data_IF_983722176628
#
_entry.id   IF_983722176628
#
_cell.length_a   1.000
_cell.length_b   1.000
_cell.length_c   1.000
_cell.angle_alpha   90.00
_cell.angle_beta   90.00
_cell.angle_gamma   90.00
#
_symmetry.space_group_name_H-M   'P 1'
#
loop_
_entity.id
_entity.type
_entity.pdbx_description
1 polymer ?
#
# COMPACT_ATOMS: atom_id res chain seq x y z
N UNK A 1 26.94 45.42 34.50
CA UNK A 1 25.55 45.14 34.57
C UNK A 1 24.82 44.78 33.24
N UNK A 2 24.10 45.58 32.40
CA UNK A 2 23.78 45.18 30.81
C UNK A 2 24.14 43.58 30.41
N UNK A 3 25.01 43.43 30.16
CA UNK A 3 25.51 42.35 29.40
C UNK A 3 25.51 40.98 30.18
N UNK A 4 25.36 40.90 31.08
CA UNK A 4 25.06 39.76 32.02
C UNK A 4 23.50 39.59 31.89
N UNK A 5 22.59 40.71 32.31
CA UNK A 5 21.02 40.53 32.19
C UNK A 5 20.39 39.77 30.63
N UNK A 6 21.64 40.23 29.77
CA UNK A 6 21.19 40.09 28.09
C UNK A 6 21.37 38.07 27.86
N UNK A 7 22.29 38.07 28.24
CA UNK A 7 22.71 36.45 28.52
C UNK A 7 21.98 35.58 29.32
N UNK A 8 21.53 36.20 30.41
CA UNK A 8 20.39 35.08 30.83
C UNK A 8 18.64 35.40 30.01
N UNK A 9 18.70 36.25 29.71
CA UNK A 9 17.35 36.21 29.04
C UNK A 9 17.12 35.42 27.42
N UNK A 10 18.70 35.39 27.05
CA UNK A 10 19.03 34.54 25.73
C UNK A 10 18.85 32.91 26.24
N UNK A 11 19.76 32.56 27.59
CA UNK A 11 19.39 31.40 28.37
C UNK A 11 18.25 30.89 28.57
N UNK A 12 17.23 31.70 28.91
CA UNK A 12 16.14 31.59 29.68
C UNK A 12 15.15 30.99 28.14
N UNK A 13 15.27 32.00 27.10
CA UNK A 13 15.05 31.66 25.52
C UNK A 13 14.97 30.34 25.09
N UNK A 14 16.48 30.15 25.11
CA UNK A 14 16.77 28.81 24.71
C UNK A 14 16.23 27.71 25.49
N UNK A 15 15.72 27.37 26.87
CA UNK A 15 15.52 27.03 27.58
C UNK A 15 14.19 26.51 27.38
N UNK A 16 13.71 27.57 26.90
CA UNK A 16 11.95 27.91 26.81
C UNK A 16 11.82 26.80 25.81
N UNK A 17 12.13 27.19 24.91
CA UNK A 17 12.44 26.23 23.08
C UNK A 17 12.78 25.24 22.99
N UNK A 18 13.56 24.29 24.53
CA UNK A 18 14.10 23.01 24.40
C UNK A 18 13.29 22.46 25.25
N UNK A 19 11.97 22.70 25.94
CA UNK A 19 11.50 22.29 27.01
C UNK A 19 9.88 21.97 26.32
N UNK A 20 9.62 22.72 24.83
CA UNK A 20 8.50 22.88 24.08
C UNK A 20 8.34 21.18 23.65
N UNK A 21 6.79 20.80 24.57
CA UNK A 21 6.44 19.40 23.85
C UNK A 21 6.21 19.51 22.58
N UNK A 22 6.65 18.66 21.75
CA UNK A 22 6.32 18.46 20.55
C UNK A 22 5.27 17.36 20.63
N UNK A 23 4.13 18.32 19.97
CA UNK A 23 3.13 17.76 20.07
C UNK A 23 2.76 16.54 18.85
N UNK A 24 2.61 15.52 19.76
CA UNK A 24 1.71 14.69 18.42
C UNK A 24 1.48 14.52 17.50
N UNK A 25 1.94 14.66 16.25
CA UNK A 25 1.64 14.09 15.06
C UNK A 25 1.06 13.06 14.89
N UNK A 26 -0.42 13.76 14.75
CA UNK A 26 -1.23 12.26 14.28
C UNK A 26 -1.38 12.48 12.68
N UNK A 27 -1.00 11.25 12.46
CA UNK A 27 -1.67 10.91 10.94
C UNK A 27 -2.96 11.03 10.91
N UNK A 28 -3.42 11.72 9.06
CA UNK A 28 -5.28 11.13 9.32
C UNK A 28 -5.00 9.39 9.30
N UNK A 29 -6.22 8.94 10.17
CA UNK A 29 -6.26 7.73 8.78
C UNK A 29 -6.51 7.98 7.86
N UNK A 30 -6.27 7.04 6.78
CA UNK A 30 -6.23 6.88 5.27
C UNK A 30 -7.74 6.18 5.27
N UNK A 31 -8.78 6.24 6.16
CA UNK A 31 -10.07 5.39 6.10
C UNK A 31 -11.04 7.00 5.31
N UNK A 32 -10.86 7.90 4.77
CA UNK A 32 -11.61 8.70 4.00
C UNK A 32 -10.92 8.86 2.55
N UNK A 33 -9.89 7.71 2.20
CA UNK A 33 -10.19 8.08 0.78
C UNK A 33 -11.46 7.03 0.17
N UNK A 34 -11.64 7.69 -0.99
CA UNK A 34 -12.84 7.04 -1.73
C UNK A 34 -12.59 5.60 -2.41
N UNK A 35 -13.48 4.85 -2.66
CA UNK A 35 -13.19 3.60 -2.68
C UNK A 35 -12.37 3.93 -4.16
N UNK A 36 -11.10 3.87 -4.79
CA UNK A 36 -11.12 3.91 -6.19
C UNK A 36 -10.95 2.83 -6.55
N UNK A 37 -11.24 1.43 -5.91
CA UNK A 37 -11.16 0.06 -7.04
C UNK A 37 -12.34 -0.44 -7.45
N UNK A 38 -13.35 -0.29 -6.60
CA UNK A 38 -14.49 -1.13 -7.14
C UNK A 38 -15.65 -0.33 -7.88
N UNK A 39 -15.25 0.24 -8.92
CA UNK A 39 -16.50 1.14 -9.74
C UNK A 39 -17.11 -0.46 -10.65
N UNK A 40 -16.20 -1.22 -11.22
CA UNK A 40 -17.20 -2.38 -11.65
C UNK A 40 -17.87 -3.24 -11.06
N UNK A 41 -17.91 -3.12 -9.60
CA UNK A 41 -18.79 -4.52 -8.45
C UNK A 41 -20.16 -4.51 -8.81
N UNK A 42 -21.16 -3.68 -9.71
CA UNK A 42 -22.06 -3.22 -10.28
C UNK A 42 -22.92 -3.49 -11.15
N UNK A 43 -22.00 -4.21 -11.74
CA UNK A 43 -22.52 -4.66 -13.53
C UNK A 43 -22.23 -6.18 -13.67
N UNK A 44 -21.26 -7.17 -13.00
CA UNK A 44 -21.13 -8.40 -13.24
C UNK A 44 -20.72 -8.89 -11.41
N UNK A 45 -21.17 -9.94 -11.55
CA UNK A 45 -21.24 -10.69 -10.30
C UNK A 45 -20.06 -11.75 -10.06
N UNK A 46 -19.71 -11.84 -8.91
CA UNK A 46 -17.59 -12.18 -8.31
C UNK A 46 -18.01 -13.82 -9.17
N UNK A 47 -19.11 -14.61 -9.26
CA UNK A 47 -19.26 -15.86 -10.11
C UNK A 47 -18.70 -15.90 -11.31
N UNK A 48 -18.90 -15.06 -12.03
CA UNK A 48 -18.96 -14.25 -13.73
C UNK A 48 -17.95 -14.27 -13.84
N UNK A 49 -17.46 -13.13 -13.35
CA UNK A 49 -15.97 -13.00 -13.27
C UNK A 49 -14.63 -13.60 -13.17
N UNK A 50 -14.98 -14.60 -12.19
CA UNK A 50 -14.21 -15.91 -11.95
C UNK A 50 -14.94 -16.58 -13.02
N UNK A 51 -15.74 -17.30 -14.15
CA UNK A 51 -15.46 -18.33 -15.00
C UNK A 51 -15.00 -17.16 -16.36
N UNK A 52 -15.31 -16.15 -16.24
CA UNK A 52 -14.19 -15.57 -17.44
C UNK A 52 -12.79 -15.14 -17.16
N UNK A 53 -12.47 -15.04 -15.96
CA UNK A 53 -10.90 -15.14 -15.39
C UNK A 53 -10.31 -16.19 -16.01
N UNK A 54 -11.21 -17.56 -15.45
CA UNK A 54 -10.45 -19.11 -15.81
C UNK A 54 -10.51 -19.28 -17.33
N UNK A 55 -11.49 -18.83 -18.00
CA UNK A 55 -11.14 -18.73 -19.83
C UNK A 55 -10.30 -17.84 -20.08
N UNK A 56 -9.68 -16.30 -19.59
CA UNK A 56 -9.01 -15.43 -19.75
C UNK A 56 -7.43 -16.23 -19.66
N UNK A 57 -7.57 -16.79 -18.51
CA UNK A 57 -5.87 -17.61 -17.83
C UNK A 57 -5.60 -18.73 -19.01
N UNK A 58 -6.75 -19.71 -19.51
CA UNK A 58 -6.50 -20.84 -20.23
C UNK A 58 -5.80 -19.94 -21.73
N UNK A 59 -6.53 -18.94 -22.33
CA UNK A 59 -6.52 -18.14 -23.45
C UNK A 59 -4.12 -17.70 -23.21
N UNK A 60 -4.09 -17.30 -21.98
CA UNK A 60 -2.88 -16.59 -22.01
C UNK A 60 -2.10 -17.89 -21.95
N UNK A 61 -2.05 -18.57 -21.40
CA UNK A 61 -1.29 -20.15 -21.29
C UNK A 61 -1.21 -20.84 -22.88
N UNK A 62 -2.05 -20.68 -23.87
CA UNK A 62 -1.86 -21.00 -25.11
C UNK A 62 -1.27 -19.84 -25.80
N UNK A 63 -1.51 -18.46 -25.34
CA UNK A 63 -0.89 -17.71 -26.86
C UNK A 63 0.49 -17.15 -26.66
N UNK A 64 0.48 -16.39 -24.67
CA UNK A 64 2.01 -15.69 -24.68
C UNK A 64 2.91 -16.67 -24.05
N UNK A 65 4.23 -16.36 -24.36
CA UNK A 65 5.59 -16.98 -24.02
C UNK A 65 5.40 -16.84 -22.14
N UNK A 66 4.37 -17.29 -21.69
CA UNK A 66 4.64 -17.72 -20.29
C UNK A 66 5.82 -17.88 -19.44
N UNK A 67 6.75 -17.03 -18.41
CA UNK A 67 7.81 -17.67 -17.66
C UNK A 67 7.23 -19.11 -16.89
N UNK A 68 7.56 -19.86 -17.14
CA UNK A 68 7.03 -21.39 -16.00
C UNK A 68 8.14 -21.87 -15.24
N UNK A 69 9.28 -20.91 -14.59
CA UNK A 69 10.09 -21.56 -14.07
C UNK A 69 9.82 -21.39 -12.48
N UNK A 70 10.13 -22.74 -11.93
CA UNK A 70 9.69 -23.02 -10.68
C UNK A 70 9.53 -21.91 -9.26
N UNK A 71 10.92 -21.28 -9.16
CA UNK A 71 12.02 -20.69 -8.60
C UNK A 71 10.99 -19.03 -8.47
N UNK A 72 10.87 -18.81 -9.99
CA UNK A 72 10.38 -17.17 -9.89
C UNK A 72 8.76 -17.52 -9.91
N UNK A 73 8.20 -18.25 -10.32
CA UNK A 73 6.63 -18.24 -10.40
C UNK A 73 6.26 -18.21 -8.84
N UNK A 74 7.19 -19.28 -7.88
CA UNK A 74 6.79 -18.99 -6.13
C UNK A 74 7.45 -17.64 -5.58
N UNK A 75 8.72 -16.93 -6.03
CA UNK A 75 8.87 -15.34 -5.96
C UNK A 75 7.88 -14.78 -6.31
N UNK A 76 7.35 -14.82 -7.58
CA UNK A 76 6.23 -13.62 -7.45
C UNK A 76 5.10 -13.74 -7.16
N UNK A 77 4.32 -15.21 -6.86
CA UNK A 77 3.60 -15.29 -5.59
C UNK A 77 3.24 -15.25 -4.59
N UNK A 78 4.65 -15.60 -4.17
CA UNK A 78 4.81 -15.20 -2.74
C UNK A 78 4.93 -13.32 -2.36
N UNK A 79 5.47 -12.94 -3.24
CA UNK A 79 5.84 -11.47 -3.32
C UNK A 79 4.10 -10.50 -3.47
N UNK A 80 3.50 -11.15 -4.49
CA UNK A 80 1.86 -10.74 -4.97
C UNK A 80 1.14 -10.95 -3.62
N UNK A 81 1.02 -12.21 -2.82
CA UNK A 81 0.35 -12.05 -2.00
C UNK A 81 0.50 -11.72 -0.82
N UNK A 82 1.88 -11.53 -0.43
CA UNK A 82 2.40 -10.64 1.09
C UNK A 82 1.31 -9.12 0.46
N UNK A 83 1.51 -8.60 -0.66
CA UNK A 83 0.83 -7.33 -1.39
C UNK A 83 -0.68 -7.52 -0.79
N UNK A 84 -1.20 -8.38 -1.55
CA UNK A 84 -2.96 -8.53 -1.08
C UNK A 84 -3.55 -8.53 -0.05
N UNK A 85 -2.26 -9.32 0.87
CA UNK A 85 -2.47 -8.93 2.33
C UNK A 85 -2.40 -7.77 3.28
N UNK A 86 -2.10 -6.90 2.11
CA UNK A 86 -2.07 -5.38 3.04
C UNK A 86 -3.00 -4.96 1.90
N UNK A 87 -4.12 -4.91 1.05
CA UNK A 87 -4.69 -4.10 0.61
C UNK A 87 -6.39 -4.38 1.01
N UNK A 88 -7.10 -3.61 0.72
CA UNK A 88 -8.66 -3.38 1.00
C UNK A 88 -9.20 -4.17 0.49
N UNK A 89 -10.43 -4.65 0.28
CA UNK A 89 -11.84 -4.81 -0.28
C UNK A 89 -11.10 -6.00 -1.02
N UNK A 90 -10.66 -6.89 -0.73
CA UNK A 90 -10.09 -8.12 -1.52
C UNK A 90 -11.18 -9.26 -1.39
N UNK A 91 -11.72 -9.54 -2.49
CA UNK A 91 -13.13 -10.11 -2.87
C UNK A 91 -12.89 -11.84 -3.75
N UNK A 92 -11.52 -11.78 -4.43
CA UNK A 92 -11.32 -12.46 -5.27
C UNK A 92 -9.87 -13.21 -5.07
N UNK A 93 -9.74 -14.22 -4.63
CA UNK A 93 -7.96 -15.44 -5.28
C UNK A 93 -7.01 -15.05 -6.47
N UNK A 94 -5.88 -14.17 -6.03
CA UNK A 94 -5.06 -13.61 -6.85
C UNK A 94 -4.16 -14.66 -7.52
N UNK A 95 -4.05 -14.58 -8.73
CA UNK A 95 -3.25 -15.54 -9.38
C UNK A 95 -2.12 -14.23 -10.24
N UNK A 96 -0.60 -14.62 -10.15
CA UNK A 96 0.04 -13.34 -10.83
C UNK A 96 1.34 -14.36 -12.09
N UNK A 97 1.72 -14.04 -12.94
CA UNK A 97 2.17 -14.50 -14.28
C UNK A 97 2.91 -13.60 -14.75
N UNK A 98 4.29 -14.41 -14.96
CA UNK A 98 4.95 -13.36 -15.59
C UNK A 98 5.25 -13.83 -17.67
N UNK A 99 5.49 -12.81 -17.92
CA UNK A 99 5.42 -13.26 -19.66
C UNK A 99 6.96 -12.93 -20.16
N UNK A 100 8.04 -13.20 -21.10
CA UNK A 100 8.82 -13.32 -21.78
C UNK A 100 9.00 -11.62 -22.41
#
# INVERSE_FOLDING_TARGET
>A
MFRQLKKNLVATLIAALALGQVAPAFADPADTLPDMGTSAGSTLSIGQEMQMGDFYVRQLRGSAPLINDPLLVQYINALGMRLVSHADSVKTPFHFFLDQ
#
